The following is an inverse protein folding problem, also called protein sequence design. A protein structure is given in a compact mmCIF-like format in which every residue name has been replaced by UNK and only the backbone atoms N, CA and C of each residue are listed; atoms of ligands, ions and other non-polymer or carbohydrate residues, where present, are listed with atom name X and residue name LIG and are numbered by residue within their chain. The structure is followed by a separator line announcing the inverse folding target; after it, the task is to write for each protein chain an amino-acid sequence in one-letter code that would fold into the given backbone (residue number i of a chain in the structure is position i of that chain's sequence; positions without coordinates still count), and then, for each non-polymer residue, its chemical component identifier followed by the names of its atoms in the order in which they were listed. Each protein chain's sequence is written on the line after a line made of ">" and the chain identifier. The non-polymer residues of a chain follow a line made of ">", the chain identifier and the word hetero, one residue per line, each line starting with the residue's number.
data_IF_966731601758
#
_entry.id   IF_966731601758
#
_cell.length_a   1.000
_cell.length_b   1.000
_cell.length_c   1.000
_cell.angle_alpha   90.00
_cell.angle_beta   90.00
_cell.angle_gamma   90.00
#
_symmetry.space_group_name_H-M   'P 1'
#
loop_
_entity.id
_entity.type
_entity.pdbx_description
1 polymer ?
#
# COMPACT_ATOMS: atom_id res chain seq x y z
N UNK A 1 15.38 -17.39 -21.42
CA UNK A 1 15.34 -17.39 -19.58
C UNK A 1 13.96 -17.74 -18.98
N UNK A 2 13.55 -18.55 -18.72
CA UNK A 2 12.25 -19.13 -17.92
C UNK A 2 12.32 -18.17 -16.63
N UNK A 3 11.16 -17.70 -16.17
CA UNK A 3 11.04 -16.91 -15.03
C UNK A 3 10.20 -17.91 -14.17
N UNK A 4 10.40 -18.26 -13.03
CA UNK A 4 10.25 -19.34 -12.30
C UNK A 4 9.62 -18.18 -11.02
N UNK A 5 8.51 -17.78 -10.61
CA UNK A 5 7.68 -17.62 -9.35
C UNK A 5 6.81 -18.27 -9.28
N UNK A 6 6.64 -18.50 -7.86
CA UNK A 6 6.07 -19.81 -7.54
C UNK A 6 5.38 -19.66 -6.54
N UNK A 7 4.05 -20.02 -6.02
CA UNK A 7 3.48 -19.49 -5.17
C UNK A 7 2.93 -20.43 -4.70
N UNK A 8 3.43 -21.01 -3.51
CA UNK A 8 3.04 -22.35 -2.45
C UNK A 8 1.77 -22.06 -2.18
N UNK A 9 0.90 -23.01 -1.65
CA UNK A 9 -0.37 -23.42 -0.95
C UNK A 9 -0.28 -24.57 -0.05
N UNK A 10 -0.44 -24.11 1.14
CA UNK A 10 -0.99 -25.19 2.33
C UNK A 10 -1.94 -26.08 1.74
N UNK A 11 -2.21 -27.38 1.85
CA UNK A 11 -3.76 -28.29 1.65
C UNK A 11 -5.00 -27.26 1.81
N UNK A 12 -4.86 -26.81 3.06
CA UNK A 12 -5.93 -25.74 3.11
C UNK A 12 -6.12 -24.37 2.60
N UNK A 13 -5.58 -24.21 1.34
CA UNK A 13 -5.44 -23.69 0.44
C UNK A 13 -4.94 -22.00 1.00
N UNK A 14 -4.27 -21.98 2.30
CA UNK A 14 -3.39 -20.84 2.69
C UNK A 14 -2.21 -20.33 1.86
N UNK A 15 -1.80 -18.99 1.33
CA UNK A 15 -0.23 -19.04 1.02
C UNK A 15 0.86 -19.57 1.97
N UNK A 16 1.22 -20.45 1.63
CA UNK A 16 2.58 -20.67 2.59
C UNK A 16 3.89 -20.13 2.07
N UNK A 17 4.33 -20.22 0.81
CA UNK A 17 5.27 -19.73 0.61
C UNK A 17 4.90 -18.52 -0.94
N UNK A 18 5.85 -17.39 -0.99
CA UNK A 18 6.12 -16.79 -2.66
C UNK A 18 7.56 -17.15 -2.82
N UNK A 19 8.41 -17.70 -3.68
CA UNK A 19 9.70 -17.53 -3.92
C UNK A 19 9.99 -17.29 -5.52
N UNK A 20 10.76 -15.89 -5.72
CA UNK A 20 11.80 -16.27 -6.64
C UNK A 20 13.34 -16.62 -6.51
N UNK A 21 13.70 -17.25 -6.93
CA UNK A 21 15.54 -17.25 -6.80
C UNK A 21 16.46 -16.42 -7.75
N UNK A 22 15.53 -15.78 -8.04
CA UNK A 22 16.64 -14.49 -8.60
C UNK A 22 17.02 -13.32 -7.30
N UNK A 23 18.30 -12.97 -8.02
CA UNK A 23 19.27 -12.04 -6.94
C UNK A 23 17.92 -10.72 -6.95
N UNK A 24 17.36 -10.72 -5.37
CA UNK A 24 16.90 -9.61 -5.21
C UNK A 24 15.18 -9.82 -5.16
N UNK A 25 15.01 -10.60 -5.71
CA UNK A 25 13.34 -11.43 -5.63
C UNK A 25 12.90 -11.90 -4.62
N UNK A 26 11.56 -11.68 -4.90
CA UNK A 26 10.45 -12.04 -3.81
C UNK A 26 10.75 -13.27 -2.65
N UNK A 27 11.76 -13.64 -1.75
CA UNK A 27 11.51 -14.60 -1.10
C UNK A 27 10.64 -14.77 -0.23
N UNK A 28 9.73 -15.13 0.49
CA UNK A 28 9.00 -15.18 2.18
C UNK A 28 7.62 -16.46 1.99
N UNK A 29 8.02 -17.51 2.98
CA UNK A 29 7.24 -17.87 3.77
C UNK A 29 6.46 -17.43 4.68
N UNK A 30 4.96 -17.95 4.90
CA UNK A 30 3.89 -17.48 5.70
C UNK A 30 3.60 -18.44 6.84
N UNK A 31 3.40 -18.03 8.22
CA UNK A 31 3.27 -19.09 9.43
C UNK A 31 2.09 -17.99 9.81
N UNK A 32 0.72 -19.26 9.88
CA UNK A 32 0.03 -19.00 10.88
C UNK A 32 -0.38 -19.72 12.13
N UNK A 33 -1.01 -18.99 12.81
CA UNK A 33 -1.92 -19.90 13.94
C UNK A 33 -2.72 -20.96 13.64
N UNK A 34 -3.45 -21.27 15.06
CA UNK A 34 -4.42 -22.33 14.45
C UNK A 34 -5.98 -21.57 13.93
N UNK A 35 -5.95 -20.39 14.01
CA UNK A 35 -7.36 -19.96 13.82
C UNK A 35 -7.15 -19.63 12.35
N UNK A 36 -5.95 -19.25 11.64
CA UNK A 36 -5.51 -19.20 10.46
C UNK A 36 -4.85 -17.53 10.72
N UNK A 37 -4.65 -16.53 11.48
CA UNK A 37 -4.24 -15.30 11.42
C UNK A 37 -2.44 -15.48 11.22
N UNK A 38 -2.50 -14.57 9.91
CA UNK A 38 -0.62 -14.58 9.89
C UNK A 38 0.11 -14.41 10.91
N UNK A 39 0.96 -14.94 11.64
CA UNK A 39 1.86 -14.80 12.63
C UNK A 39 3.26 -14.64 12.21
N UNK A 40 3.58 -15.00 11.16
CA UNK A 40 5.25 -14.41 10.70
C UNK A 40 5.10 -14.69 8.80
N UNK A 41 6.32 -13.81 8.45
CA UNK A 41 6.95 -13.57 7.78
C UNK A 41 8.15 -14.21 7.56
N UNK A 42 8.96 -15.03 6.95
CA UNK A 42 10.12 -16.17 7.15
C UNK A 42 10.70 -15.84 5.85
N UNK A 43 11.85 -15.01 5.48
CA UNK A 43 12.68 -15.47 4.14
C UNK A 43 13.13 -16.79 4.00
N UNK A 44 13.23 -17.71 2.49
CA UNK A 44 13.43 -18.91 2.53
C UNK A 44 14.72 -18.79 2.93
N UNK A 45 15.05 -20.42 3.11
CA UNK A 45 16.05 -20.70 3.66
C UNK A 45 16.64 -20.49 5.24
N UNK A 46 15.61 -19.05 6.18
CA UNK A 46 16.24 -19.39 7.30
C UNK A 46 14.62 -19.78 8.03
N UNK A 47 14.90 -20.04 9.10
CA UNK A 47 14.42 -20.51 10.14
C UNK A 47 13.81 -19.59 11.06
N UNK A 48 14.13 -18.52 11.03
CA UNK A 48 13.83 -17.13 12.16
C UNK A 48 12.98 -16.05 11.19
N UNK A 49 11.85 -16.03 11.88
CA UNK A 49 11.15 -14.66 10.67
C UNK A 49 11.60 -13.66 10.68
N UNK A 50 11.35 -12.93 9.71
CA UNK A 50 12.27 -11.37 9.12
C UNK A 50 11.09 -10.40 10.48
N UNK A 51 9.35 -10.97 10.32
CA UNK A 51 8.45 -10.40 10.87
C UNK A 51 7.61 -11.09 11.85
N UNK A 52 7.31 -10.82 13.00
CA UNK A 52 6.40 -10.95 13.39
C UNK A 52 5.48 -10.51 13.54
N UNK A 53 3.51 -10.94 13.91
CA UNK A 53 2.89 -10.45 14.34
C UNK A 53 1.79 -11.03 15.41
N UNK A 54 1.08 -10.04 16.15
CA UNK A 54 0.34 -10.14 17.13
C UNK A 54 -0.94 -10.11 17.10
N UNK A 55 -1.84 -10.92 17.47
CA UNK A 55 -2.65 -10.71 17.97
C UNK A 55 -3.92 -10.25 19.07
N UNK A 56 -4.87 -9.97 19.20
CA UNK A 56 -5.64 -9.89 20.39
C UNK A 56 -6.53 -11.27 20.16
N UNK A 57 -7.92 -11.55 21.11
CA UNK A 57 -8.83 -12.58 21.37
C UNK A 57 -9.68 -12.27 20.14
N UNK A 58 -9.52 -11.05 19.64
CA UNK A 58 -10.75 -10.86 19.01
C UNK A 58 -10.23 -10.95 17.20
N UNK A 59 -8.99 -11.50 17.35
CA UNK A 59 -8.34 -11.83 15.92
C UNK A 59 -7.81 -10.26 15.33
N UNK A 60 -7.43 -8.83 15.98
CA UNK A 60 -7.23 -7.68 15.95
C UNK A 60 -5.77 -7.87 16.15
N UNK A 61 -4.58 -6.97 14.78
CA UNK A 61 -3.64 -6.63 14.82
C UNK A 61 -2.98 -5.82 16.39
N UNK A 62 -2.30 -6.35 16.92
CA UNK A 62 -2.22 -5.48 18.13
C UNK A 62 -0.55 -5.19 18.12
N UNK A 63 0.31 -5.88 17.20
CA UNK A 63 1.71 -5.98 16.85
C UNK A 63 2.49 -6.54 15.68
N UNK A 64 3.50 -5.78 14.97
CA UNK A 64 4.19 -6.04 13.93
C UNK A 64 5.72 -5.53 14.11
N UNK A 65 6.47 -7.06 15.00
CA UNK A 65 7.62 -6.68 15.05
C UNK A 65 8.71 -7.19 14.47
N UNK A 66 10.31 -6.88 14.67
CA UNK A 66 11.19 -7.22 13.99
C UNK A 66 11.28 -9.12 14.44
N UNK A 67 10.94 -9.61 13.78
CA UNK A 67 11.29 -11.18 14.22
C UNK A 67 13.00 -11.56 14.71
N UNK A 68 13.72 -10.87 14.21
CA UNK A 68 15.05 -11.38 14.81
C UNK A 68 15.48 -10.52 16.09
N UNK A 69 14.67 -9.77 16.23
CA UNK A 69 15.12 -8.61 17.48
C UNK A 69 14.28 -8.85 18.64
N UNK A 70 12.71 -8.82 18.27
CA UNK A 70 11.05 -8.84 19.02
C UNK A 70 10.85 -7.52 18.91
N UNK A 71 11.89 -6.67 18.57
CA UNK A 71 11.57 -5.08 18.64
C UNK A 71 9.97 -4.87 18.03
N UNK A 72 9.03 -4.09 19.08
CA UNK A 72 8.25 -3.64 18.35
C UNK A 72 8.24 -2.37 16.77
N UNK A 73 8.01 -2.71 15.85
CA UNK A 73 8.22 -1.62 14.77
C UNK A 73 6.58 -1.03 14.90
N UNK A 74 5.57 -1.35 14.32
CA UNK A 74 4.52 -1.01 15.01
C UNK A 74 3.27 -1.54 16.25
N UNK A 75 2.96 -1.08 17.01
CA UNK A 75 1.82 -1.32 17.65
C UNK A 75 0.62 -0.78 17.82
N UNK A 76 -0.46 -1.61 17.73
CA UNK A 76 -2.15 -1.13 17.71
C UNK A 76 -2.98 -1.19 19.29
N UNK A 77 -3.73 -0.54 19.86
CA UNK A 77 -4.71 -1.03 20.61
C UNK A 77 -5.79 -0.20 20.04
N UNK A 78 -7.11 -0.86 20.12
CA UNK A 78 -8.45 -0.92 19.74
C UNK A 78 -9.25 -1.03 21.44
N UNK A 79 -10.50 0.06 21.25
CA UNK A 79 -11.12 -0.44 22.42
C UNK A 79 -12.27 -2.19 21.73
N UNK A 80 -13.38 -1.84 23.20
CA UNK A 80 -14.21 -2.94 22.51
C UNK A 80 -15.06 -3.20 21.61
N UNK A 81 -15.56 -2.09 20.68
CA UNK A 81 -15.81 -1.82 19.67
C UNK A 81 -15.26 -1.26 18.39
N UNK A 82 -14.25 -1.61 18.44
CA UNK A 82 -12.90 -1.70 17.27
C UNK A 82 -12.06 -0.75 16.80
N UNK A 83 -12.64 0.90 17.91
CA UNK A 83 -12.29 1.96 17.54
C UNK A 83 -10.44 1.77 17.56
N UNK A 84 -9.55 2.18 17.15
CA UNK A 84 -7.84 2.53 17.09
C UNK A 84 -8.19 3.14 18.10
N UNK A 85 -7.52 3.13 19.23
CA UNK A 85 -7.06 4.21 20.53
C UNK A 85 -5.55 4.35 20.15
N UNK A 86 -4.43 3.55 19.48
CA UNK A 86 -2.89 4.29 19.57
C UNK A 86 -2.76 3.20 18.36
N UNK A 87 -1.53 4.01 18.06
CA UNK A 87 -0.70 3.53 17.44
C UNK A 87 0.70 3.63 17.44
N UNK A 88 2.11 2.83 17.30
CA UNK A 88 3.13 3.48 17.45
C UNK A 88 3.62 4.00 16.48
N UNK A 89 4.54 4.58 15.86
CA UNK A 89 4.91 5.43 14.90
C UNK A 89 6.30 5.34 15.29
N UNK A 90 7.23 4.64 14.63
CA UNK A 90 8.57 4.70 15.25
C UNK A 90 8.77 4.58 16.95
N UNK A 91 9.22 5.45 17.45
CA UNK A 91 9.32 5.67 18.40
C UNK A 91 8.15 6.10 19.13
N UNK A 92 7.14 6.76 18.82
CA UNK A 92 5.86 7.73 19.33
C UNK A 92 4.95 7.35 18.94
N UNK A 93 4.59 6.98 19.96
CA UNK A 93 2.79 6.63 20.47
C UNK A 93 1.62 7.39 20.05
N UNK A 94 1.08 7.19 18.82
CA UNK A 94 -0.21 8.70 19.07
C UNK A 94 -1.57 7.91 19.26
N UNK A 95 -2.11 8.76 20.00
CA UNK A 95 -3.49 8.76 20.71
C UNK A 95 -4.25 8.76 19.55
N UNK A 96 -5.34 8.30 19.63
CA UNK A 96 -6.63 8.45 18.71
C UNK A 96 -8.10 8.86 19.49
N UNK A 97 -8.63 9.56 19.58
CA UNK A 97 -9.44 10.04 19.85
C UNK A 97 -11.07 10.11 19.28
N UNK A 98 -11.95 9.73 20.48
CA UNK A 98 -13.87 10.04 19.53
C UNK A 98 -14.18 10.00 20.43
N UNK A 99 -15.66 11.36 20.24
CA UNK A 99 -16.57 11.17 20.73
C UNK A 99 -17.13 9.89 21.63
N UNK A 100 -17.92 10.69 22.21
CA UNK A 100 -17.96 9.27 23.87
C UNK A 100 -19.61 8.52 22.86
N UNK A 101 -20.38 9.61 22.13
CA UNK A 101 -21.26 9.20 20.95
C UNK A 101 -21.10 8.46 19.84
N UNK A 102 -20.17 8.44 19.04
CA UNK A 102 -19.76 8.38 17.85
C UNK A 102 -18.44 7.52 17.63
N UNK A 103 -18.05 6.33 17.14
CA UNK A 103 -17.34 6.17 16.44
C UNK A 103 -16.09 7.13 15.17
N UNK A 104 -16.84 8.11 15.08
CA UNK A 104 -15.84 9.01 14.48
C UNK A 104 -14.68 9.91 14.99
N UNK A 105 -13.78 9.66 14.00
CA UNK A 105 -12.52 9.54 14.70
C UNK A 105 -12.14 11.21 14.91
N UNK A 106 -12.08 11.73 15.89
CA UNK A 106 -11.85 13.18 16.09
C UNK A 106 -10.76 14.11 16.15
N UNK A 107 -9.16 13.44 16.60
CA UNK A 107 -8.37 13.22 16.71
C UNK A 107 -7.21 12.17 16.77
N UNK A 108 -6.15 12.52 16.20
CA UNK A 108 -4.83 11.62 16.14
C UNK A 108 -3.88 13.02 16.72
N UNK A 109 -3.12 11.88 17.67
CA UNK A 109 -1.99 13.15 18.54
C UNK A 109 -2.54 14.41 18.52
N UNK A 110 -3.54 14.37 18.77
CA UNK A 110 -3.91 16.19 19.34
C UNK A 110 -4.60 16.77 18.04
N UNK A 111 -3.97 16.10 17.17
CA UNK A 111 -5.02 16.77 15.58
C UNK A 111 -6.04 16.53 15.26
N UNK A 112 -6.34 17.65 15.18
CA UNK A 112 -7.97 17.90 15.09
C UNK A 112 -8.93 17.41 13.32
N UNK A 113 -9.60 16.47 13.46
CA UNK A 113 -10.41 16.61 12.19
C UNK A 113 -11.70 16.98 12.33
N UNK A 114 -12.18 17.45 11.13
CA UNK A 114 -13.86 17.97 10.73
C UNK A 114 -13.74 17.26 9.46
N UNK A 115 -15.76 17.10 9.81
CA UNK A 115 -16.33 15.90 9.05
C UNK A 115 -17.54 16.90 8.59
N UNK A 116 -18.00 16.68 6.91
CA UNK A 116 -18.92 16.85 6.38
C UNK A 116 -20.21 16.83 7.50
N UNK A 117 -21.53 16.68 6.56
CA UNK A 117 -22.87 16.11 7.22
C UNK A 117 -22.86 14.62 6.88
N UNK A 118 -21.97 14.40 5.87
CA UNK A 118 -22.51 13.16 5.29
C UNK A 118 -21.46 11.83 5.38
N UNK A 119 -20.30 12.77 6.56
CA UNK A 119 -19.02 12.25 7.27
C UNK A 119 -17.82 11.78 6.52
N UNK A 120 -17.89 12.76 5.49
CA UNK A 120 -16.23 13.32 5.01
C UNK A 120 -15.21 13.93 5.63
N UNK A 121 -14.33 13.47 5.91
CA UNK A 121 -13.54 14.41 6.40
C UNK A 121 -13.13 15.52 5.32
N UNK A 122 -13.23 16.94 5.86
CA UNK A 122 -12.96 17.95 5.23
C UNK A 122 -11.50 18.66 5.45
N UNK A 123 -11.28 18.41 6.80
CA UNK A 123 -10.19 18.71 7.42
C UNK A 123 -9.32 18.44 8.19
N UNK A 124 -8.07 17.98 8.49
CA UNK A 124 -6.89 17.98 9.14
C UNK A 124 -6.18 18.49 9.48
N UNK A 125 -6.17 18.93 10.94
CA UNK A 125 -5.59 20.10 11.63
C UNK A 125 -5.99 21.53 10.87
N UNK A 126 -6.60 21.79 10.68
CA UNK A 126 -7.68 22.97 10.04
C UNK A 126 -7.36 23.19 8.84
N UNK A 127 -6.40 24.41 8.31
CA UNK A 127 -5.82 24.60 7.05
C UNK A 127 -4.90 23.64 6.87
N UNK A 128 -4.28 22.85 7.13
CA UNK A 128 -2.80 21.73 7.14
C UNK A 128 -3.32 20.93 6.24
N UNK A 129 -4.63 20.20 6.23
CA UNK A 129 -4.91 19.35 5.08
C UNK A 129 -6.61 19.64 5.21
N UNK A 130 -6.94 19.59 3.83
CA UNK A 130 -8.32 19.99 3.41
C UNK A 130 -8.71 19.39 2.14
N UNK A 131 -9.96 19.07 2.39
CA UNK A 131 -10.54 17.97 1.28
C UNK A 131 -12.28 18.73 0.67
N UNK A 132 -12.44 18.75 -0.55
CA UNK A 132 -14.04 18.62 -1.08
C UNK A 132 -14.22 17.76 -1.56
N UNK A 133 -15.53 17.34 -1.71
CA UNK A 133 -15.72 15.98 -2.38
C UNK A 133 -17.29 16.77 -3.42
N UNK A 134 -17.39 15.78 -4.35
CA UNK A 134 -18.33 15.41 -5.21
C UNK A 134 -20.13 15.78 -4.91
N UNK A 135 -20.75 15.82 -5.41
CA UNK A 135 -22.31 15.31 -5.18
C UNK A 135 -22.50 13.97 -4.91
N UNK A 136 -21.77 13.14 -5.17
CA UNK A 136 -21.56 11.27 -4.87
C UNK A 136 -20.41 11.40 -3.70
N UNK A 137 -20.04 11.93 -3.08
CA UNK A 137 -19.80 11.58 -1.83
C UNK A 137 -17.65 11.68 -2.34
N UNK A 138 -17.25 11.91 -3.17
CA UNK A 138 -15.89 11.29 -4.13
C UNK A 138 -14.99 12.47 -4.06
N UNK A 139 -14.03 12.19 -3.09
CA UNK A 139 -13.23 13.31 -3.21
C UNK A 139 -12.33 14.15 -4.57
N UNK A 140 -13.03 15.59 -4.61
CA UNK A 140 -13.31 16.39 -5.73
C UNK A 140 -11.61 16.86 -5.77
N UNK A 141 -10.99 17.77 -4.77
CA UNK A 141 -10.05 18.28 -4.66
C UNK A 141 -9.31 17.98 -2.78
N UNK A 142 -8.02 18.29 -2.94
CA UNK A 142 -6.93 18.40 -1.55
C UNK A 142 -6.37 19.23 -2.06
N UNK A 143 -6.41 19.80 -0.57
CA UNK A 143 -5.68 21.07 -0.70
C UNK A 143 -4.59 20.89 0.93
N UNK A 144 -3.29 22.12 0.79
CA UNK A 144 -2.21 21.66 1.86
C UNK A 144 -2.23 23.33 1.96
N UNK A 145 -2.01 23.82 3.44
CA UNK A 145 -1.54 24.85 3.69
C UNK A 145 -2.58 25.94 3.24
N UNK A 146 -3.99 25.59 2.99
CA UNK A 146 -4.71 26.47 2.01
C UNK A 146 -4.64 26.22 0.34
N UNK A 147 -3.59 26.02 -0.45
CA UNK A 147 -3.08 25.79 -1.53
C UNK A 147 -3.64 24.42 -2.33
N UNK A 148 -4.41 24.46 -2.93
CA UNK A 148 -4.60 23.59 -3.69
C UNK A 148 -3.67 22.41 -4.26
N UNK A 149 -4.05 21.02 -3.89
CA UNK A 149 -2.33 20.55 -4.28
C UNK A 149 -2.63 19.15 -5.26
N UNK A 150 -4.31 18.89 -5.54
CA UNK A 150 -4.36 18.15 -6.28
C UNK A 150 -6.07 18.30 -6.76
N UNK A 151 -6.57 18.25 -7.64
CA UNK A 151 -7.75 17.84 -8.20
C UNK A 151 -8.45 16.28 -8.74
N UNK A 152 -9.39 15.82 -8.61
CA UNK A 152 -9.70 14.61 -8.91
C UNK A 152 -11.17 14.24 -9.74
N UNK A 153 -11.26 13.74 -10.67
CA UNK A 153 -12.29 13.36 -11.35
C UNK A 153 -12.70 11.77 -11.61
N UNK A 154 -14.09 10.96 -11.69
CA UNK A 154 -14.20 10.21 -11.44
C UNK A 154 -15.52 9.62 -12.55
N UNK A 155 -15.17 8.62 -12.87
CA UNK A 155 -16.58 7.74 -14.19
C UNK A 155 -17.01 7.62 -13.49
N UNK A 156 -18.47 6.83 -14.32
CA UNK A 156 -19.79 6.37 -13.82
C UNK A 156 -19.77 5.16 -12.91
N UNK A 157 -18.36 4.37 -12.71
CA UNK A 157 -18.35 3.48 -11.76
C UNK A 157 -17.53 3.62 -10.46
N UNK A 158 -17.17 5.06 -10.62
CA UNK A 158 -16.90 5.63 -9.12
C UNK A 158 -14.73 5.58 -9.59
N UNK A 159 -14.74 5.45 -10.29
CA UNK A 159 -12.92 5.28 -10.65
C UNK A 159 -12.70 6.71 -10.66
N UNK A 160 -11.55 6.67 -10.34
CA UNK A 160 -10.26 7.82 -10.54
C UNK A 160 -10.12 7.90 -12.14
N UNK A 161 -10.42 8.80 -12.99
CA UNK A 161 -10.07 8.64 -14.17
C UNK A 161 -9.02 9.52 -14.68
N UNK A 162 -9.25 10.44 -13.70
CA UNK A 162 -8.38 11.83 -13.61
C UNK A 162 -7.90 12.46 -12.68
N UNK A 163 -6.15 12.59 -12.56
CA UNK A 163 -5.93 14.09 -11.45
C UNK A 163 -5.37 15.31 -12.21
N UNK A 164 -5.38 16.18 -11.41
CA UNK A 164 -5.18 17.52 -12.48
C UNK A 164 -4.41 18.50 -11.45
N UNK A 165 -3.14 19.36 -11.81
CA UNK A 165 -3.13 20.39 -11.19
C UNK A 165 -2.31 21.53 -11.96
N UNK A 166 -3.34 22.80 -12.53
CA UNK A 166 -2.67 22.99 -13.21
C UNK A 166 -2.88 22.80 -14.72
N UNK A 167 -2.20 23.29 -15.86
CA UNK A 167 -1.92 22.45 -16.65
C UNK A 167 -1.30 20.68 -16.84
N UNK A 168 -0.71 20.70 -15.49
CA UNK A 168 -0.40 19.16 -15.79
C UNK A 168 -1.54 18.25 -15.38
N UNK A 169 -2.01 17.22 -16.55
CA UNK A 169 -2.59 16.06 -16.14
C UNK A 169 -2.15 14.84 -15.90
N UNK A 170 -2.97 13.65 -15.74
CA UNK A 170 -2.80 12.38 -15.70
C UNK A 170 -4.37 11.53 -15.75
N UNK A 171 -4.32 10.97 -16.46
CA UNK A 171 -5.67 10.19 -17.33
C UNK A 171 -5.67 8.95 -16.90
N UNK A 172 -5.96 7.84 -16.07
CA UNK A 172 -6.24 6.86 -15.63
C UNK A 172 -7.07 5.57 -16.43
N UNK A 173 -6.22 4.79 -17.13
CA UNK A 173 -7.29 3.75 -17.68
C UNK A 173 -7.73 2.15 -17.25
N UNK A 174 -8.89 2.25 -16.59
CA UNK A 174 -9.46 0.63 -16.14
C UNK A 174 -9.73 0.08 -17.41
N UNK A 175 -9.86 -1.48 -16.77
CA UNK A 175 -10.37 -2.54 -17.19
C UNK A 175 -11.84 -2.64 -16.57
N UNK A 176 -12.85 -3.46 -17.25
CA UNK A 176 -14.10 -4.02 -16.50
C UNK A 176 -13.80 -4.41 -14.96
N UNK A 177 -12.89 -5.28 -14.58
CA UNK A 177 -13.29 -5.55 -13.41
C UNK A 177 -12.46 -4.43 -12.67
N UNK A 178 -11.80 -3.13 -13.10
CA UNK A 178 -11.01 -2.02 -12.08
C UNK A 178 -9.96 -1.75 -11.62
N UNK A 179 -9.30 -3.37 -12.85
CA UNK A 179 -7.84 -2.87 -12.56
C UNK A 179 -7.00 -1.94 -13.73
N UNK A 180 -6.31 -0.86 -12.77
CA UNK A 180 -5.79 0.12 -13.56
C UNK A 180 -4.65 -0.52 -14.16
N UNK A 181 -4.95 -0.43 -15.64
CA UNK A 181 -4.35 -0.14 -17.36
C UNK A 181 -3.26 0.49 -17.10
N UNK A 182 -3.18 1.82 -16.98
CA UNK A 182 -2.21 2.57 -16.93
C UNK A 182 -2.76 4.12 -16.99
N UNK A 183 -1.70 4.44 -16.43
CA UNK A 183 -1.70 6.36 -16.64
C UNK A 183 -0.96 7.31 -17.72
N UNK A 184 -1.53 8.06 -18.44
CA UNK A 184 -1.08 8.65 -19.61
C UNK A 184 -1.59 10.28 -19.64
N UNK A 185 -0.75 11.04 -19.59
CA UNK A 185 -0.52 12.11 -20.21
C UNK A 185 -1.50 12.84 -20.81
N UNK A 186 -1.52 14.02 -21.21
CA UNK A 186 -2.85 15.34 -21.73
C UNK A 186 -2.59 15.18 -23.12
N UNK A 187 -1.54 14.13 -23.78
CA UNK A 187 -1.12 13.75 -24.96
C UNK A 187 -1.47 12.38 -25.67
N UNK A 188 -1.83 11.74 -24.79
CA UNK A 188 -2.06 10.71 -24.57
C UNK A 188 -1.12 9.42 -23.87
N UNK A 189 0.20 10.18 -24.46
CA UNK A 189 1.37 9.73 -23.90
C UNK A 189 1.45 8.71 -22.68
N UNK A 190 2.36 7.06 -22.83
CA UNK A 190 2.00 6.49 -21.19
C UNK A 190 2.95 6.98 -20.48
N UNK A 191 2.66 7.19 -19.40
CA UNK A 191 3.50 7.04 -18.02
C UNK A 191 4.02 6.11 -17.47
N UNK A 192 2.90 4.92 -17.08
CA UNK A 192 3.08 3.74 -16.53
C UNK A 192 1.91 2.50 -17.13
N UNK A 193 2.05 1.84 -17.50
CA UNK A 193 0.69 0.50 -18.02
C UNK A 193 1.25 -0.60 -16.55
N UNK A 194 0.01 -0.93 -16.49
CA UNK A 194 0.25 -2.18 -15.85
C UNK A 194 -0.30 -3.48 -16.18
N UNK A 195 0.49 -4.91 -16.35
CA UNK A 195 -0.05 -6.03 -16.75
C UNK A 195 -0.15 -6.67 -15.86
N UNK A 196 -1.64 -7.35 -15.73
CA UNK A 196 -2.18 -8.48 -15.05
C UNK A 196 -2.54 -9.58 -15.23
N UNK A 197 -2.55 -10.79 -13.95
CA UNK A 197 -2.60 -12.23 -14.07
C UNK A 197 -4.15 -12.37 -13.21
N UNK A 198 -4.82 -12.31 -13.64
CA UNK A 198 -6.24 -12.08 -12.44
C UNK A 198 -6.23 -10.97 -11.60
N UNK A 199 -6.32 -11.01 -10.49
CA UNK A 199 -6.18 -9.83 -9.31
C UNK A 199 -5.21 -9.47 -9.15
N UNK A 200 -3.74 -10.10 -9.82
CA UNK A 200 -2.50 -10.06 -8.76
C UNK A 200 -1.59 -8.89 -10.30
N UNK A 201 -0.59 -7.40 -9.97
CA UNK A 201 0.12 -7.00 -10.54
C UNK A 201 1.26 -7.71 -11.25
N UNK A 202 1.31 -8.31 -12.05
CA UNK A 202 2.65 -8.79 -12.25
C UNK A 202 3.72 -8.33 -13.56
N UNK A 203 2.99 -7.03 -14.09
CA UNK A 203 4.31 -6.69 -14.84
C UNK A 203 3.93 -4.88 -14.76
N UNK A 204 4.68 -3.74 -15.36
CA UNK A 204 4.95 -2.59 -15.32
C UNK A 204 5.59 -2.28 -16.74
N UNK A 205 4.93 -1.76 -17.38
CA UNK A 205 5.76 -0.98 -18.32
C UNK A 205 5.80 0.69 -18.22
N UNK A 206 7.27 0.82 -18.12
CA UNK A 206 7.70 1.88 -17.42
C UNK A 206 8.72 2.76 -18.15
N UNK A 207 9.26 3.93 -18.18
CA UNK A 207 10.75 4.05 -18.71
C UNK A 207 10.77 4.13 -19.86
N UNK A 208 9.78 5.15 -20.97
CA UNK A 208 9.74 4.58 -22.25
C UNK A 208 9.24 3.38 -22.81
N UNK A 209 8.17 2.63 -22.07
CA UNK A 209 8.03 1.05 -22.38
C UNK A 209 8.89 0.29 -22.18
N UNK A 210 9.66 0.61 -21.17
CA UNK A 210 10.55 -0.74 -20.69
C UNK A 210 9.61 -1.96 -19.61
N UNK A 211 10.40 -2.88 -19.84
CA UNK A 211 9.04 -4.27 -19.45
C UNK A 211 9.87 -4.24 -17.98
N UNK A 212 8.84 -4.70 -17.25
CA UNK A 212 9.86 -4.69 -15.99
C UNK A 212 8.59 -5.36 -15.04
N UNK A 213 8.94 -6.94 -14.64
CA UNK A 213 8.34 -7.72 -13.91
C UNK A 213 8.09 -7.00 -12.35
N UNK A 214 7.04 -7.22 -11.60
CA UNK A 214 6.53 -6.95 -10.76
C UNK A 214 6.15 -8.30 -9.53
N UNK A 215 6.66 -8.73 -8.46
CA UNK A 215 6.57 -9.61 -7.47
C UNK A 215 5.69 -9.15 -6.25
N UNK A 216 4.37 -9.45 -6.41
CA UNK A 216 3.38 -8.93 -5.14
C UNK A 216 3.46 -9.77 -4.40
N UNK A 217 3.15 -9.61 -3.18
CA UNK A 217 2.60 -10.48 -2.08
C UNK A 217 1.47 -10.87 -1.89
N UNK A 218 1.15 -11.64 -1.06
CA UNK A 218 -0.14 -11.99 -0.70
C UNK A 218 -1.38 -11.36 -0.67
N UNK A 219 -1.15 -9.88 -0.75
CA UNK A 219 -2.22 -9.50 -0.51
C UNK A 219 -2.24 -8.31 -2.02
N UNK A 220 -1.50 -8.84 -3.17
CA UNK A 220 -1.26 -8.10 -4.21
C UNK A 220 -0.34 -7.21 -4.15
N UNK A 221 0.27 -6.77 -3.09
CA UNK A 221 0.98 -4.89 -2.77
C UNK A 221 2.05 -5.47 -3.74
N UNK A 222 2.86 -4.74 -4.65
CA UNK A 222 4.04 -4.72 -5.19
C UNK A 222 5.23 -4.84 -4.19
N UNK A 223 6.52 -5.75 -4.38
CA UNK A 223 7.32 -5.69 -2.91
C UNK A 223 8.74 -5.65 -3.99
N UNK A 224 8.54 -6.25 -4.96
CA UNK A 224 9.76 -5.97 -5.43
C UNK A 224 9.48 -5.53 -7.42
N UNK A 225 10.32 -5.02 -7.98
CA UNK A 225 10.07 -4.60 -9.52
C UNK A 225 11.49 -4.95 -9.75
N UNK A 226 11.62 -6.31 -11.07
CA UNK A 226 12.79 -6.66 -11.64
C UNK A 226 13.06 -5.89 -12.91
N UNK A 227 14.11 -5.50 -13.38
CA UNK A 227 14.52 -5.14 -15.09
C UNK A 227 14.76 -6.57 -15.06
N UNK A 228 14.02 -7.26 -16.68
CA UNK A 228 14.00 -8.89 -17.02
C UNK A 228 15.65 -8.69 -17.27
N UNK A 229 15.72 -7.44 -18.22
CA UNK A 229 16.92 -7.61 -19.27
C UNK A 229 18.51 -7.93 -18.18
N UNK A 230 18.67 -6.86 -17.22
CA UNK A 230 19.44 -6.99 -16.08
C UNK A 230 19.41 -8.62 -15.09
N UNK A 231 18.27 -8.83 -14.78
CA UNK A 231 17.68 -9.53 -13.88
C UNK A 231 18.58 -8.89 -12.66
N UNK A 232 17.93 -7.91 -12.55
CA UNK A 232 18.18 -7.52 -10.83
C UNK A 232 16.87 -6.69 -10.25
N UNK A 233 16.45 -6.36 -9.52
CA UNK A 233 15.51 -5.64 -8.60
C UNK A 233 16.29 -3.77 -8.93
N UNK A 234 15.15 -3.32 -9.69
CA UNK A 234 15.01 -1.68 -9.70
C UNK A 234 13.90 -1.11 -8.95
N UNK A 235 13.59 -1.88 -7.83
CA UNK A 235 12.28 -1.33 -6.62
C UNK A 235 12.48 -2.32 -5.73
N UNK A 236 12.46 -2.05 -4.32
CA UNK A 236 11.95 -2.27 -4.00
C UNK A 236 11.27 -1.95 -2.74
N UNK A 237 9.97 -2.87 -1.91
CA UNK A 237 9.38 -2.63 -0.74
C UNK A 237 9.53 -3.44 0.42
N UNK A 238 10.05 -3.30 1.64
CA UNK A 238 10.69 -3.88 2.48
C UNK A 238 9.48 -4.70 2.91
N UNK A 239 9.37 -5.72 3.65
CA UNK A 239 8.61 -6.55 4.71
C UNK A 239 8.46 -5.87 5.92
N UNK A 240 9.86 -5.51 6.54
CA UNK A 240 9.88 -4.41 7.70
C UNK A 240 9.30 -3.08 7.52
N UNK A 241 8.35 -3.06 6.84
CA UNK A 241 7.90 -1.28 6.54
C UNK A 241 6.75 -1.35 7.50
N UNK A 242 6.00 -0.39 7.58
CA UNK A 242 4.44 -0.35 8.56
C UNK A 242 3.64 -1.21 7.84
N UNK A 243 2.72 -1.60 8.69
CA UNK A 243 1.69 -2.90 8.56
C UNK A 243 0.92 -2.42 7.64
N UNK A 244 0.29 -0.68 7.21
CA UNK A 244 -0.16 -0.46 6.62
C UNK A 244 0.38 0.25 5.23
N UNK A 245 1.10 -0.13 4.99
CA UNK A 245 2.45 0.57 3.78
C UNK A 245 2.92 2.19 4.04
N UNK A 246 2.86 2.51 5.17
CA UNK A 246 3.20 4.36 5.54
C UNK A 246 4.97 4.12 5.27
N UNK A 247 5.69 3.43 4.94
CA UNK A 247 6.90 3.46 4.12
C UNK A 247 7.12 3.67 3.39
N UNK A 248 8.19 4.49 2.67
CA UNK A 248 8.55 4.63 1.47
C UNK A 248 9.76 3.51 0.82
N UNK A 249 9.57 3.02 -0.35
CA UNK A 249 10.18 2.12 -1.13
C UNK A 249 11.71 2.96 -1.15
N UNK A 250 12.52 1.95 -1.47
CA UNK A 250 13.84 1.77 -2.29
C UNK A 250 13.32 1.89 -3.73
N UNK A 251 13.67 2.96 -4.29
CA UNK A 251 13.71 3.28 -5.82
C UNK A 251 14.64 2.96 -6.47
N UNK A 252 15.82 2.67 -6.08
CA UNK A 252 17.03 2.60 -6.62
C UNK A 252 18.09 1.48 -5.87
N UNK A 253 17.54 0.23 -6.03
CA UNK A 253 17.95 -0.69 -4.95
C UNK A 253 19.52 -1.12 -5.61
N UNK A 254 19.57 -1.48 -7.22
CA UNK A 254 20.84 -1.46 -7.77
C UNK A 254 21.70 -0.23 -7.63
N UNK A 255 21.44 0.64 -7.34
CA UNK A 255 22.58 1.71 -7.10
C UNK A 255 23.19 2.03 -8.43
N UNK A 256 22.34 2.59 -10.01
CA UNK A 256 22.41 2.42 -10.87
C UNK A 256 22.25 4.23 -11.05
N UNK A 257 21.59 4.78 -10.23
CA UNK A 257 20.99 6.04 -10.12
C UNK A 257 20.05 6.35 -11.14
N UNK A 258 18.88 5.01 -11.71
CA UNK A 258 18.01 5.51 -12.33
C UNK A 258 16.62 4.97 -11.31
N UNK A 259 16.12 6.06 -10.68
CA UNK A 259 15.15 5.51 -9.91
C UNK A 259 13.68 4.99 -10.45
N UNK A 260 13.56 4.18 -10.06
CA UNK A 260 11.93 3.59 -10.75
C UNK A 260 10.98 4.13 -9.40
N UNK A 261 9.98 5.05 -10.05
CA UNK A 261 8.76 5.41 -9.44
C UNK A 261 7.87 4.35 -9.70
N UNK A 262 6.72 3.91 -8.80
CA UNK A 262 5.97 3.08 -9.04
C UNK A 262 4.79 4.02 -8.11
N UNK A 263 3.61 3.92 -8.48
CA UNK A 263 2.50 4.53 -8.24
C UNK A 263 1.46 3.49 -7.38
N UNK A 264 1.69 2.27 -7.42
CA UNK A 264 1.14 1.20 -6.63
C UNK A 264 1.84 0.80 -5.93
N UNK A 265 0.67 0.64 -4.69
CA UNK A 265 1.04 0.21 -3.13
C UNK A 265 0.49 -0.60 -2.17
N UNK A 266 0.51 -0.68 -1.22
CA UNK A 266 -0.60 -1.19 -0.42
C UNK A 266 -2.15 -1.97 -1.31
N UNK A 267 -2.72 -2.99 -1.14
CA UNK A 267 -3.47 -3.13 -2.00
C UNK A 267 -4.82 -2.19 -2.22
N UNK A 268 -5.04 -1.88 -3.61
CA UNK A 268 -5.71 -1.01 -3.76
C UNK A 268 -5.30 0.38 -4.15
N UNK A 269 -4.06 0.54 -2.86
CA UNK A 269 -4.41 2.36 -2.97
C UNK A 269 -3.02 2.57 -3.46
N UNK A 270 -3.04 4.03 -4.58
CA UNK A 270 -1.85 4.97 -5.00
C UNK A 270 -1.18 5.47 -4.14
N UNK A 271 -0.22 6.39 -4.07
CA UNK A 271 1.02 6.89 -3.81
C UNK A 271 1.04 8.26 -4.62
#
# INVERSE_FOLDING_TARGET
>A
MSITFICQHHPDQRPQAIQDTRPGGLDVGFGFDPVGNLTALTPAGNSTPEIGLGYDTLGRLTGFKDGTTGTLIDGYSADATGNRLSAKVGTTTQVYSYPTDSHRLSAVAGVARTYDATGNTIAIGGTVRQYTYDTSGRMAQARRAGAVTMNYRYNGKGEQVRRFLGTTNTYTLFDEAGHRLGDYDSNGAPKQQAIWLDDLPVGLLANANKLHYIEPDHLGSPRVVIDPTRDVAVWTWSLKGEAFGNTAPNQDPDGDGAALVLDMRFPGQRF
#
